data_IF_424576201188
#
_entry.id   IF_424576201188
#
_cell.length_a   1.000
_cell.length_b   1.000
_cell.length_c   1.000
_cell.angle_alpha   90.00
_cell.angle_beta   90.00
_cell.angle_gamma   90.00
#
_symmetry.space_group_name_H-M   'P 1'
#
loop_
_entity.id
_entity.type
_entity.pdbx_description
1 polymer ?
#
# COMPACT_ATOMS: atom_id res chain seq x y z
N UNK A 1 43.89 -59.43 24.13
CA UNK A 1 42.48 -59.20 23.66
C UNK A 1 42.18 -57.43 22.83
N UNK A 2 41.68 -57.60 22.03
CA UNK A 2 41.22 -57.48 20.47
C UNK A 2 41.24 -55.85 20.38
N UNK A 3 41.81 -54.85 19.87
CA UNK A 3 41.88 -53.44 19.27
C UNK A 3 40.40 -53.57 18.11
N UNK A 4 38.82 -53.43 18.97
CA UNK A 4 37.55 -53.77 18.39
C UNK A 4 36.39 -52.78 18.72
N UNK A 5 36.67 -52.41 20.17
CA UNK A 5 35.39 -51.88 20.75
C UNK A 5 35.72 -50.28 21.05
N UNK A 6 37.04 -49.80 20.72
CA UNK A 6 37.04 -48.07 20.54
C UNK A 6 36.79 -47.44 19.33
N UNK A 7 35.57 -47.39 18.65
CA UNK A 7 35.36 -47.27 17.36
C UNK A 7 33.49 -46.87 17.84
N UNK A 8 33.52 -46.13 18.83
CA UNK A 8 32.21 -45.28 19.35
C UNK A 8 32.40 -44.09 19.54
N UNK A 9 32.17 -43.31 18.22
CA UNK A 9 32.09 -41.96 18.99
C UNK A 9 33.06 -40.90 18.01
N UNK A 10 33.00 -40.71 16.34
CA UNK A 10 33.61 -40.20 15.88
C UNK A 10 32.91 -40.42 14.62
N UNK A 11 31.46 -40.40 14.42
CA UNK A 11 30.37 -40.11 13.12
C UNK A 11 29.38 -39.21 13.51
N UNK A 12 29.43 -38.32 14.25
CA UNK A 12 28.44 -36.78 14.30
C UNK A 12 29.31 -35.85 14.77
N UNK A 13 29.90 -35.55 13.90
CA UNK A 13 30.47 -34.11 14.06
C UNK A 13 31.11 -33.01 12.58
N UNK A 14 30.97 -33.48 11.55
CA UNK A 14 31.33 -33.32 10.43
C UNK A 14 29.85 -32.95 9.45
N UNK A 15 28.70 -32.86 9.60
CA UNK A 15 27.80 -32.31 9.51
C UNK A 15 26.59 -31.04 9.72
N UNK A 16 27.70 -30.51 10.77
CA UNK A 16 27.31 -28.79 11.58
C UNK A 16 27.60 -28.29 10.78
N UNK A 17 28.18 -28.35 9.66
CA UNK A 17 29.72 -27.36 9.58
C UNK A 17 29.11 -26.27 8.11
N UNK A 18 28.51 -26.43 8.05
CA UNK A 18 28.27 -25.38 6.04
C UNK A 18 26.85 -25.12 5.59
N UNK A 19 25.66 -24.98 6.88
CA UNK A 19 24.12 -24.62 6.47
C UNK A 19 23.90 -23.12 6.99
N UNK A 20 24.63 -22.90 8.05
CA UNK A 20 23.44 -21.60 8.75
C UNK A 20 23.75 -20.64 8.31
N UNK A 21 24.58 -19.93 7.16
CA UNK A 21 24.95 -18.38 6.54
C UNK A 21 24.05 -18.38 5.85
N UNK A 22 23.00 -18.51 5.15
CA UNK A 22 22.49 -18.48 3.78
C UNK A 22 20.74 -18.19 4.47
N UNK A 23 20.51 -17.40 5.25
CA UNK A 23 18.78 -16.93 5.14
C UNK A 23 19.20 -15.95 6.18
N UNK A 24 19.87 -14.55 6.61
CA UNK A 24 19.71 -13.52 7.25
C UNK A 24 18.19 -12.92 6.44
N UNK A 25 17.54 -13.03 6.06
CA UNK A 25 16.13 -12.49 5.55
C UNK A 25 16.66 -11.48 6.30
N UNK A 26 17.26 -10.49 4.97
CA UNK A 26 17.80 -8.84 5.56
C UNK A 26 15.73 -7.95 4.99
N UNK A 27 15.26 -8.11 7.03
CA UNK A 27 14.55 -7.40 6.77
C UNK A 27 14.88 -5.90 6.34
N UNK A 28 14.00 -5.84 4.90
CA UNK A 28 14.99 -4.73 4.33
C UNK A 28 14.43 -3.65 5.36
N UNK A 29 15.27 -2.48 6.44
CA UNK A 29 14.32 -1.49 6.80
C UNK A 29 13.64 -0.65 5.80
N UNK A 30 12.18 -0.35 5.90
CA UNK A 30 11.41 -0.49 5.23
C UNK A 30 11.78 1.21 4.81
N UNK A 31 12.44 1.69 3.36
CA UNK A 31 13.03 3.01 2.70
C UNK A 31 11.92 3.46 2.42
N UNK A 32 11.93 5.08 2.44
CA UNK A 32 10.65 5.71 1.89
C UNK A 32 11.15 5.68 0.54
N UNK A 33 10.43 5.80 -0.49
CA UNK A 33 11.04 6.06 -2.01
C UNK A 33 10.68 7.19 -2.03
N UNK A 34 10.87 7.85 -3.13
CA UNK A 34 10.20 8.95 -3.50
C UNK A 34 9.37 9.17 -4.76
N UNK A 35 8.14 9.65 -4.42
CA UNK A 35 7.15 9.53 -5.30
C UNK A 35 6.36 8.76 -5.58
N UNK A 36 5.96 8.08 -5.73
CA UNK A 36 4.58 7.11 -6.47
C UNK A 36 4.66 5.97 -7.08
N UNK A 37 4.55 4.46 -6.22
CA UNK A 37 4.65 3.59 -6.70
C UNK A 37 4.27 2.90 -8.48
N UNK A 38 5.11 2.78 -9.63
CA UNK A 38 4.12 2.81 -10.91
C UNK A 38 2.66 2.13 -10.75
N UNK A 39 2.54 1.10 -10.36
CA UNK A 39 1.84 -0.16 -10.05
C UNK A 39 0.03 0.99 -9.78
N UNK A 40 0.44 2.10 -9.04
CA UNK A 40 -0.82 2.75 -8.11
C UNK A 40 -1.04 4.11 -9.49
N UNK A 41 -0.24 4.64 -10.38
CA UNK A 41 -0.09 5.67 -10.80
C UNK A 41 -1.37 5.19 -12.04
N UNK A 42 -2.05 6.32 -12.11
CA UNK A 42 -3.55 6.33 -13.42
C UNK A 42 -4.45 6.83 -12.58
N UNK A 43 -5.95 7.04 -13.12
CA UNK A 43 -7.26 7.75 -13.08
C UNK A 43 -8.05 6.20 -12.68
N UNK A 44 -8.24 6.54 -11.07
CA UNK A 44 -9.04 5.44 -10.63
C UNK A 44 -10.52 6.02 -10.02
N UNK A 45 -11.59 5.15 -10.31
CA UNK A 45 -13.04 6.04 -10.13
C UNK A 45 -13.93 5.08 -9.38
N UNK A 46 -14.44 5.22 -8.59
CA UNK A 46 -15.21 4.87 -7.25
C UNK A 46 -16.30 4.85 -8.04
N UNK A 47 -17.14 3.48 -7.78
CA UNK A 47 -18.65 2.88 -8.19
C UNK A 47 -19.07 4.10 -7.57
N UNK A 48 -20.73 4.58 -8.16
CA UNK A 48 -21.72 5.46 -8.28
C UNK A 48 -22.40 5.07 -6.73
N UNK A 49 -22.25 5.62 -5.48
CA UNK A 49 -22.55 5.42 -4.53
C UNK A 49 -24.66 6.47 -4.33
N UNK A 50 -25.26 5.72 -3.79
CA UNK A 50 -26.56 6.60 -4.24
C UNK A 50 -26.36 7.00 -2.52
N UNK A 51 -26.95 8.42 -2.65
CA UNK A 51 -26.51 9.03 -1.37
C UNK A 51 -28.27 9.09 -1.22
N UNK A 52 -29.12 9.82 -1.49
CA UNK A 52 -30.63 9.90 -1.63
C UNK A 52 -31.03 9.42 -3.19
N UNK A 53 -32.81 9.98 -3.12
CA UNK A 53 -33.71 9.21 -4.60
C UNK A 53 -32.79 10.19 -5.28
N UNK A 54 -32.04 9.89 -6.28
CA UNK A 54 -32.25 10.38 -7.26
C UNK A 54 -30.79 11.27 -7.72
N UNK A 55 -29.70 10.98 -6.69
CA UNK A 55 -28.43 12.03 -6.05
C UNK A 55 -27.38 10.58 -6.00
N UNK A 56 -26.38 10.53 -6.95
CA UNK A 56 -25.20 9.74 -6.71
C UNK A 56 -24.15 10.40 -6.65
N UNK A 57 -23.13 9.53 -6.07
CA UNK A 57 -21.98 10.10 -5.95
C UNK A 57 -20.86 9.40 -6.35
N UNK A 58 -19.43 9.79 -6.72
CA UNK A 58 -18.47 8.96 -6.96
C UNK A 58 -17.22 9.66 -6.68
N UNK A 59 -16.09 9.35 -7.02
CA UNK A 59 -15.00 9.98 -6.53
C UNK A 59 -13.81 9.63 -7.97
N UNK A 60 -13.03 10.25 -8.14
CA UNK A 60 -12.21 10.32 -9.39
C UNK A 60 -10.85 10.69 -8.36
N UNK A 61 -9.60 9.63 -8.22
CA UNK A 61 -8.39 9.58 -8.00
C UNK A 61 -6.93 9.56 -8.78
N UNK A 62 -6.66 11.03 -9.09
CA UNK A 62 -5.76 10.89 -10.20
C UNK A 62 -4.31 10.68 -9.53
N UNK A 63 -3.29 9.78 -9.20
CA UNK A 63 -2.61 9.40 -8.89
C UNK A 63 -1.11 9.28 -9.88
N UNK A 64 -0.15 10.22 -9.56
CA UNK A 64 1.00 10.80 -10.47
C UNK A 64 2.28 11.01 -9.56
N UNK A 65 3.32 11.10 -10.42
CA UNK A 65 4.89 10.60 -9.86
C UNK A 65 4.95 11.48 -8.91
N UNK A 66 4.62 12.36 -8.33
CA UNK A 66 4.50 13.09 -7.33
C UNK A 66 3.68 13.82 -6.10
N UNK A 67 2.13 13.50 -6.82
CA UNK A 67 1.09 14.25 -6.62
C UNK A 67 -0.12 13.43 -6.41
N UNK A 68 -1.04 13.31 -5.82
CA UNK A 68 -2.45 12.54 -6.03
C UNK A 68 -3.42 13.63 -5.66
N UNK A 69 -4.43 13.93 -6.72
CA UNK A 69 -5.73 14.75 -6.96
C UNK A 69 -6.63 14.15 -6.72
N UNK A 70 -7.82 14.92 -5.85
CA UNK A 70 -8.89 13.69 -5.46
C UNK A 70 -10.23 15.32 -6.01
N UNK A 71 -10.88 14.29 -6.97
CA UNK A 71 -12.06 15.21 -7.20
C UNK A 71 -13.90 14.27 -6.98
N UNK A 72 -14.31 14.99 -6.13
CA UNK A 72 -15.40 14.67 -5.89
C UNK A 72 -16.80 15.00 -7.21
N UNK A 73 -17.38 14.19 -7.16
CA UNK A 73 -18.74 14.39 -8.53
C UNK A 73 -20.06 13.92 -7.46
N UNK A 74 -21.14 14.82 -7.64
CA UNK A 74 -22.40 14.47 -7.81
C UNK A 74 -23.65 14.56 -8.82
N UNK A 75 -23.69 13.27 -8.64
CA UNK A 75 -25.15 13.62 -10.02
C UNK A 75 -26.43 13.77 -9.28
N UNK A 76 -27.21 15.01 -9.43
CA UNK A 76 -28.11 15.09 -8.85
C UNK A 76 -29.48 15.28 -9.81
N UNK A 77 -30.37 14.29 -10.31
CA UNK A 77 -31.34 14.62 -11.47
C UNK A 77 -30.91 14.45 -12.73
N UNK A 78 -29.59 14.05 -13.17
CA UNK A 78 -28.83 13.92 -14.00
C UNK A 78 -28.02 15.46 -14.25
N UNK A 79 -27.93 16.10 -13.35
CA UNK A 79 -27.37 17.44 -13.34
C UNK A 79 -25.96 16.64 -12.51
N UNK A 80 -24.95 17.15 -13.38
CA UNK A 80 -23.40 16.82 -12.62
C UNK A 80 -22.47 18.20 -11.73
N UNK A 81 -22.51 17.98 -10.69
CA UNK A 81 -22.06 19.24 -10.08
C UNK A 81 -20.33 18.19 -9.26
N UNK A 82 -19.17 19.35 -9.65
CA UNK A 82 -18.17 18.58 -9.40
C UNK A 82 -17.70 19.55 -8.16
N UNK A 83 -16.81 18.79 -7.12
CA UNK A 83 -16.03 19.36 -6.02
C UNK A 83 -14.59 18.98 -5.53
N UNK A 84 -14.59 19.61 -4.75
CA UNK A 84 -12.76 19.10 -4.16
C UNK A 84 -13.06 17.86 -3.91
N UNK A 85 -12.26 17.19 -3.79
CA UNK A 85 -12.49 15.88 -3.20
C UNK A 85 -11.46 15.62 -2.21
N UNK A 86 -11.33 14.41 -1.05
CA UNK A 86 -11.26 13.92 0.21
C UNK A 86 -9.56 14.35 0.22
N UNK A 87 -8.82 14.25 -0.79
CA UNK A 87 -7.21 14.32 -0.89
C UNK A 87 -6.52 14.97 -2.31
N UNK A 88 -5.90 16.00 -2.01
CA UNK A 88 -5.32 16.95 -2.71
C UNK A 88 -3.48 16.82 -1.95
N UNK A 89 -2.66 16.18 -2.55
CA UNK A 89 -1.74 15.77 -1.98
C UNK A 89 -0.39 16.26 -3.23
N UNK A 90 0.78 16.35 -2.41
CA UNK A 90 2.07 17.02 -3.20
C UNK A 90 3.08 16.17 -2.61
N UNK A 91 4.42 16.60 -2.98
CA UNK A 91 5.73 15.74 -2.55
C UNK A 91 5.54 13.97 -2.16
N UNK A 92 5.21 13.52 -2.47
CA UNK A 92 4.46 11.96 -2.26
C UNK A 92 5.94 11.12 -1.82
N UNK A 93 5.96 10.01 -0.80
CA UNK A 93 7.13 9.76 -0.89
C UNK A 93 6.17 8.42 -0.28
N UNK A 94 6.46 6.90 -0.85
CA UNK A 94 6.21 5.44 -0.67
C UNK A 94 7.27 4.98 0.04
N UNK A 95 6.13 3.79 1.21
CA UNK A 95 6.80 2.38 1.65
C UNK A 95 5.86 1.52 1.11
N UNK A 96 6.71 0.64 0.89
CA UNK A 96 6.47 -1.07 0.23
C UNK A 96 6.11 -1.72 2.10
N UNK A 97 4.68 -2.16 2.22
CA UNK A 97 4.83 -3.07 3.23
C UNK A 97 4.37 -4.75 3.37
N UNK A 98 4.61 -5.08 1.94
CA UNK A 98 4.39 -6.39 1.60
C UNK A 98 2.77 -6.47 0.82
N UNK A 99 2.42 -7.40 0.12
CA UNK A 99 1.10 -7.94 -0.37
C UNK A 99 0.57 -6.90 -1.15
N UNK A 100 1.44 -6.10 -1.62
CA UNK A 100 0.85 -4.99 -2.42
C UNK A 100 0.07 -4.08 -1.59
N UNK A 101 1.09 -3.79 -0.81
CA UNK A 101 -0.04 -2.73 0.29
C UNK A 101 1.16 -1.85 0.44
N UNK A 102 1.01 0.17 -0.14
CA UNK A 102 1.83 0.78 0.02
C UNK A 102 1.22 1.67 1.15
N UNK A 103 2.21 2.02 1.85
CA UNK A 103 2.10 3.80 2.61
C UNK A 103 2.40 4.98 2.42
N UNK A 104 1.55 6.12 1.91
CA UNK A 104 2.10 6.77 1.05
C UNK A 104 2.05 8.17 2.16
N UNK A 105 3.34 8.64 1.97
CA UNK A 105 3.39 10.28 3.02
C UNK A 105 3.30 11.54 1.70
N UNK A 106 2.71 12.67 2.43
CA UNK A 106 2.49 13.47 1.47
C UNK A 106 2.07 14.71 1.95
N UNK A 107 2.08 15.52 1.44
CA UNK A 107 2.31 17.25 2.12
C UNK A 107 0.77 17.29 1.52
N UNK A 108 0.40 17.78 2.46
CA UNK A 108 -0.97 19.06 1.90
C UNK A 108 -0.50 19.98 0.91
N UNK A 109 -1.55 20.97 0.17
CA UNK A 109 -1.72 22.00 -0.93
C UNK A 109 -0.91 22.87 -0.55
N UNK A 110 -1.00 23.20 1.10
CA UNK A 110 -1.00 24.25 2.09
C UNK A 110 1.00 23.45 2.45
N UNK A 111 1.42 22.75 2.09
CA UNK A 111 3.08 22.21 2.67
C UNK A 111 3.15 21.52 3.78
N UNK A 112 2.19 22.20 4.77
CA UNK A 112 1.97 22.00 6.57
C UNK A 112 1.88 20.88 6.73
N UNK A 113 0.56 19.55 6.42
CA UNK A 113 0.90 18.25 7.00
C UNK A 113 1.28 17.30 6.14
N UNK A 114 1.80 16.42 6.96
CA UNK A 114 2.19 14.82 6.14
C UNK A 114 1.34 14.03 6.21
N UNK A 115 0.27 13.87 5.23
CA UNK A 115 -0.92 12.73 5.31
C UNK A 115 -0.61 10.99 5.04
N UNK A 116 -1.08 10.71 5.74
CA UNK A 116 -0.47 9.00 5.51
C UNK A 116 -1.70 7.80 4.98
N UNK A 117 -1.17 7.85 3.90
CA UNK A 117 -2.82 7.09 2.93
C UNK A 117 -2.48 5.48 3.26
N UNK A 118 -2.76 4.73 3.09
CA UNK A 118 -2.65 2.93 2.90
C UNK A 118 -3.47 2.66 1.57
N UNK A 119 -2.84 2.34 0.50
CA UNK A 119 -3.09 2.00 -0.83
C UNK A 119 -3.02 0.62 -0.98
N UNK A 120 -4.13 -0.30 -1.33
CA UNK A 120 -3.83 -1.70 -1.61
C UNK A 120 -3.94 -1.92 -3.43
N UNK A 121 -2.85 -2.06 -3.85
CA UNK A 121 -3.20 -2.42 -5.06
C UNK A 121 -3.50 -4.16 -5.87
N UNK A 122 -5.00 -4.30 -5.81
CA UNK A 122 -5.50 -5.26 -6.53
C UNK A 122 -5.29 -5.93 -7.15
N UNK A 123 -5.54 -5.25 -8.73
CA UNK A 123 -4.76 -5.26 -9.86
C UNK A 123 -4.78 -3.91 -10.59
N UNK A 124 -4.41 -4.26 -12.23
CA UNK A 124 -4.59 -3.10 -12.78
C UNK A 124 -5.77 -2.69 -13.36
N UNK A 125 -7.19 -2.92 -12.86
CA UNK A 125 -8.67 -2.36 -12.65
C UNK A 125 -8.66 -2.63 -11.25
N UNK A 126 -7.70 -2.76 -10.20
CA UNK A 126 -9.10 -2.35 -9.16
C UNK A 126 -7.65 -2.05 -7.73
N UNK A 127 -8.09 -0.78 -7.08
CA UNK A 127 -7.29 -0.36 -6.19
C UNK A 127 -8.00 -0.14 -4.85
N UNK A 128 -7.66 -0.28 -4.07
CA UNK A 128 -8.62 0.23 -2.57
C UNK A 128 -7.58 0.98 -1.26
N UNK A 129 -8.34 1.96 -1.37
CA UNK A 129 -8.21 2.99 0.07
C UNK A 129 -8.09 2.26 1.04
N UNK A 130 -7.41 2.59 2.14
CA UNK A 130 -7.49 2.36 3.57
C UNK A 130 -7.03 3.47 4.76
N UNK A 131 -8.20 4.12 5.52
CA UNK A 131 -7.79 5.00 6.72
C UNK A 131 -7.45 4.23 8.25
N UNK A 132 -7.00 4.92 9.02
CA UNK A 132 -6.51 4.33 10.07
C UNK A 132 -7.84 5.07 10.87
N UNK A 133 -8.39 3.81 11.64
CA UNK A 133 -9.39 4.26 12.45
C UNK A 133 -9.17 3.32 13.99
N UNK A 134 -8.90 4.50 15.27
CA UNK A 134 -8.02 3.97 15.61
C UNK A 134 -7.00 3.09 16.08
N UNK A 135 -7.17 1.59 16.61
CA UNK A 135 -6.24 0.61 15.58
C UNK A 135 -6.74 -0.25 14.82
N UNK A 136 -7.94 -0.19 13.83
CA UNK A 136 -7.71 -0.58 12.81
C UNK A 136 -7.63 -0.20 11.48
N UNK A 137 -7.20 -0.53 10.82
CA UNK A 137 -7.30 -0.36 8.91
C UNK A 137 -9.36 -0.72 8.22
N UNK A 138 -9.65 0.29 8.17
CA UNK A 138 -10.66 0.49 7.22
C UNK A 138 -10.84 0.67 6.09
N UNK A 139 -11.38 0.07 5.29
CA UNK A 139 -11.69 -0.15 3.50
C UNK A 139 -12.07 1.31 3.87
N UNK A 140 -11.90 2.56 2.64
CA UNK A 140 -12.68 3.89 2.44
C UNK A 140 -13.29 3.60 1.41
N UNK A 141 -12.81 3.32 0.54
CA UNK A 141 -13.14 3.17 -1.15
C UNK A 141 -12.53 1.38 -1.66
N UNK A 142 -13.05 1.18 -2.94
CA UNK A 142 -12.78 0.98 -3.85
C UNK A 142 -12.82 1.52 -5.59
N UNK A 143 -11.19 1.67 -5.92
CA UNK A 143 -11.44 2.46 -7.37
C UNK A 143 -11.13 0.99 -7.99
N UNK A 144 -11.69 1.85 -8.97
CA UNK A 144 -11.43 1.04 -10.81
C UNK A 144 -11.04 2.05 -12.20
#
# INVERSE_FOLDING_TARGET
MKLKEFVTGVAIMSALGVGMFLSSSQVSASVWHKGMPNALKGTWRTHNRKIVKGTYEYYILKIKGSRIDGTMFANTHGHIQEDAGPINVYNTHYRYLGNHVYRIRAKNALGNASTQINLKWLNKHTMQTYWKSGNKWVVEGYYR
#
